data_IF_612973234379
#
_entry.id   IF_612973234379
#
_cell.length_a   1.000
_cell.length_b   1.000
_cell.length_c   1.000
_cell.angle_alpha   90.00
_cell.angle_beta   90.00
_cell.angle_gamma   90.00
#
_symmetry.space_group_name_H-M   'P 1'
#
loop_
_entity.id
_entity.type
_entity.pdbx_description
1 polymer ?
#
# COMPACT_ATOMS: atom_id res chain seq x y z
N UNK A 1 -15.29 16.16 11.12
CA UNK A 1 -16.38 17.03 9.84
C UNK A 1 -17.30 15.47 9.52
N UNK A 2 -18.10 15.09 10.26
CA UNK A 2 -19.32 13.82 9.78
C UNK A 2 -19.57 14.17 8.48
N UNK A 3 -19.31 12.98 7.53
CA UNK A 3 -20.43 13.13 6.68
C UNK A 3 -21.46 12.06 6.90
N UNK A 4 -22.36 12.68 6.48
CA UNK A 4 -24.14 11.98 7.05
C UNK A 4 -24.34 10.89 5.87
N UNK A 5 -25.05 10.15 5.96
CA UNK A 5 -25.75 9.25 5.19
C UNK A 5 -26.24 9.61 4.25
N UNK A 6 -26.09 8.11 2.65
CA UNK A 6 -27.26 7.60 1.94
C UNK A 6 -27.20 6.62 2.13
N UNK A 7 -27.92 6.00 2.26
CA UNK A 7 -28.22 4.01 2.17
C UNK A 7 -29.32 4.00 1.04
N UNK A 8 -29.30 3.45 -0.31
CA UNK A 8 -29.96 2.67 -0.95
C UNK A 8 -29.33 1.36 -0.98
N UNK A 9 -30.61 0.26 -0.56
CA UNK A 9 -30.52 -1.15 -0.71
C UNK A 9 -30.46 -1.53 -2.41
N UNK A 10 -29.85 -2.01 -2.80
CA UNK A 10 -29.70 -2.80 -4.07
C UNK A 10 -29.28 -4.49 -3.53
N UNK A 11 -30.31 -5.21 -4.15
CA UNK A 11 -30.17 -6.67 -3.98
C UNK A 11 -29.70 -7.44 -5.20
N UNK A 12 -28.26 -7.60 -5.04
CA UNK A 12 -27.63 -8.57 -6.38
C UNK A 12 -27.29 -9.76 -6.13
N UNK A 13 -27.42 -10.66 -6.43
CA UNK A 13 -27.32 -11.78 -6.81
C UNK A 13 -25.64 -12.16 -6.56
N UNK A 14 -24.95 -13.31 -4.97
CA UNK A 14 -24.10 -13.77 -5.34
C UNK A 14 -23.37 -14.44 -6.18
N UNK A 15 -22.60 -14.47 -7.57
CA UNK A 15 -22.17 -15.17 -8.40
C UNK A 15 -20.98 -15.44 -7.31
N UNK A 16 -21.19 -16.84 -7.50
CA UNK A 16 -19.95 -17.36 -7.22
C UNK A 16 -19.16 -17.67 -8.15
N UNK A 17 -17.63 -16.72 -7.93
CA UNK A 17 -17.16 -16.98 -9.25
C UNK A 17 -16.15 -17.84 -9.41
N UNK A 18 -15.91 -18.82 -10.00
CA UNK A 18 -15.28 -20.08 -9.86
C UNK A 18 -14.09 -19.47 -9.77
N UNK A 19 -13.04 -20.47 -9.19
CA UNK A 19 -11.49 -20.47 -9.05
C UNK A 19 -10.15 -20.04 -9.63
N UNK A 20 -11.12 -20.53 -11.06
CA UNK A 20 -10.26 -20.59 -12.48
C UNK A 20 -10.20 -18.46 -12.85
N UNK A 21 -11.22 -18.29 -12.68
CA UNK A 21 -11.67 -16.34 -12.76
C UNK A 21 -11.18 -15.67 -12.12
N UNK A 22 -10.56 -16.10 -10.87
CA UNK A 22 -10.04 -15.61 -9.25
C UNK A 22 -8.32 -15.80 -10.34
N UNK A 23 -7.49 -16.80 -10.12
CA UNK A 23 -6.84 -17.02 -10.97
C UNK A 23 -6.52 -16.48 -12.02
N UNK A 24 -7.49 -16.32 -13.15
CA UNK A 24 -7.07 -15.43 -14.20
C UNK A 24 -6.80 -14.12 -14.04
N UNK A 25 -7.54 -13.46 -13.22
CA UNK A 25 -7.91 -12.12 -12.56
C UNK A 25 -6.27 -11.52 -12.00
N UNK A 26 -5.48 -12.41 -11.12
CA UNK A 26 -4.10 -12.23 -10.84
C UNK A 26 -3.10 -11.82 -11.63
N UNK A 27 -3.23 -13.04 -13.00
CA UNK A 27 -2.28 -12.88 -14.28
C UNK A 27 -2.15 -11.87 -14.30
N UNK A 28 -3.65 -11.03 -14.62
CA UNK A 28 -3.61 -9.60 -15.80
C UNK A 28 -3.58 -8.66 -14.37
N UNK A 29 -2.86 -8.26 -13.43
CA UNK A 29 -3.11 -7.84 -12.36
C UNK A 29 -1.98 -6.82 -13.13
N UNK A 30 -2.19 -5.01 -13.06
CA UNK A 30 -0.76 -4.37 -13.20
C UNK A 30 -0.05 -3.95 -12.36
N UNK A 31 0.95 -4.77 -12.13
CA UNK A 31 1.90 -4.11 -10.86
C UNK A 31 2.66 -2.50 -11.02
N UNK A 32 2.99 -2.19 -12.56
CA UNK A 32 3.32 -0.90 -12.48
C UNK A 32 2.84 -0.09 -11.83
N UNK A 33 1.67 -0.04 -11.31
CA UNK A 33 0.75 1.38 -10.69
C UNK A 33 1.88 1.82 -9.52
N UNK A 34 2.27 0.63 -8.49
CA UNK A 34 2.77 0.74 -7.51
C UNK A 34 3.99 1.55 -7.46
N UNK A 35 4.86 1.47 -8.67
CA UNK A 35 6.25 2.15 -9.32
C UNK A 35 5.72 3.56 -9.60
N UNK A 36 4.63 3.30 -10.41
CA UNK A 36 4.56 5.20 -10.70
C UNK A 36 3.77 5.85 -9.73
N UNK A 37 3.00 5.28 -8.49
CA UNK A 37 3.02 6.07 -7.23
C UNK A 37 4.49 6.48 -6.99
N UNK A 38 5.10 5.11 -6.94
CA UNK A 38 6.18 5.53 -5.95
C UNK A 38 7.07 6.82 -6.73
N UNK A 39 7.25 6.73 -7.60
CA UNK A 39 7.58 8.00 -8.74
C UNK A 39 6.82 9.05 -8.65
N UNK A 40 5.50 9.54 -8.26
CA UNK A 40 5.02 10.38 -8.13
C UNK A 40 5.51 11.15 -6.89
N UNK A 41 5.38 10.05 -5.82
CA UNK A 41 5.14 10.36 -4.29
C UNK A 41 6.94 11.17 -4.28
N UNK A 42 7.68 10.55 -4.87
CA UNK A 42 9.32 10.99 -4.91
C UNK A 42 9.28 12.43 -5.65
N UNK A 43 8.61 12.91 -6.48
CA UNK A 43 8.47 13.97 -7.43
C UNK A 43 7.52 14.99 -6.49
N UNK A 44 6.81 14.40 -5.55
CA UNK A 44 5.91 15.47 -4.68
C UNK A 44 6.92 15.97 -3.73
N UNK A 45 7.71 14.81 -3.04
CA UNK A 45 8.72 15.37 -2.46
C UNK A 45 9.68 16.43 -2.41
N UNK A 46 10.14 15.90 -3.89
CA UNK A 46 11.50 16.37 -4.63
C UNK A 46 11.14 18.04 -4.85
N UNK A 47 9.81 17.99 -5.55
CA UNK A 47 9.08 19.31 -5.94
C UNK A 47 8.00 19.70 -4.83
N UNK A 48 8.01 20.32 -4.04
CA UNK A 48 6.85 20.14 -3.05
C UNK A 48 5.54 21.72 -3.44
N UNK A 49 4.57 20.55 -3.55
CA UNK A 49 3.30 21.96 -3.87
C UNK A 49 2.35 22.14 -2.80
N UNK A 50 2.56 23.36 -1.90
CA UNK A 50 1.70 23.20 -0.60
C UNK A 50 0.11 23.41 -0.47
N UNK A 51 -0.06 22.94 -1.95
CA UNK A 51 -1.55 22.63 -2.17
C UNK A 51 -2.04 20.67 -2.32
N UNK A 52 -1.11 20.16 -2.50
CA UNK A 52 -0.53 18.67 -2.27
C UNK A 52 -1.04 18.27 -1.14
N UNK A 53 -1.53 17.63 -0.90
CA UNK A 53 -1.75 16.30 0.09
C UNK A 53 -0.52 15.51 -0.30
N UNK A 54 -0.37 14.72 -0.85
CA UNK A 54 1.17 13.86 -1.07
C UNK A 54 2.26 15.03 -0.14
N UNK A 55 2.53 15.91 -0.98
CA UNK A 55 3.66 16.88 -0.32
C UNK A 55 3.62 16.98 1.21
N UNK A 56 2.55 17.56 1.63
CA UNK A 56 2.73 17.41 3.10
C UNK A 56 2.53 16.09 4.10
N UNK A 57 2.48 15.07 3.53
CA UNK A 57 2.48 14.38 3.89
C UNK A 57 4.27 13.61 4.30
N UNK A 58 4.56 12.98 2.69
CA UNK A 58 5.90 12.41 2.57
C UNK A 58 6.63 13.67 3.27
N UNK A 59 6.88 14.86 3.41
CA UNK A 59 7.82 15.49 4.15
C UNK A 59 7.59 15.59 5.44
N UNK A 60 6.15 15.43 6.51
CA UNK A 60 6.02 14.54 7.60
C UNK A 60 5.94 13.98 7.94
N UNK A 61 7.80 13.19 8.54
CA UNK A 61 7.69 11.83 9.44
C UNK A 61 6.53 11.42 10.50
N UNK A 62 6.10 12.66 11.15
CA UNK A 62 4.55 12.08 12.74
C UNK A 62 3.62 11.70 11.55
N UNK A 63 3.24 12.71 10.31
CA UNK A 63 2.33 12.54 9.39
C UNK A 63 2.12 11.58 8.50
N UNK A 64 3.19 11.24 7.96
CA UNK A 64 3.51 9.75 7.37
C UNK A 64 3.32 8.12 8.09
N UNK A 65 3.75 8.48 9.36
CA UNK A 65 3.72 7.47 10.65
C UNK A 65 2.21 7.13 11.02
N UNK A 66 1.55 8.16 11.22
CA UNK A 66 0.15 8.47 11.75
C UNK A 66 -0.77 7.47 10.91
N UNK A 67 -0.52 8.14 9.51
CA UNK A 67 -1.58 7.72 8.40
C UNK A 67 -1.64 5.79 8.11
N UNK A 68 -0.01 5.93 8.09
CA UNK A 68 -0.07 4.02 7.73
C UNK A 68 -0.86 3.22 8.95
N UNK A 69 -0.80 4.01 10.50
CA UNK A 69 -1.53 3.22 11.52
C UNK A 69 -2.85 3.83 11.63
N UNK A 70 -3.37 4.66 11.31
CA UNK A 70 -4.86 4.55 11.13
C UNK A 70 -5.51 3.39 10.06
N UNK A 71 -4.63 4.11 8.79
CA UNK A 71 -5.18 3.18 7.57
C UNK A 71 -5.25 1.52 7.86
N UNK A 72 -4.14 0.96 8.46
CA UNK A 72 -3.93 -0.63 9.27
C UNK A 72 -5.41 -0.34 9.96
N UNK A 73 -5.01 0.37 11.12
CA UNK A 73 -6.58 -0.30 11.85
C UNK A 73 -7.81 -0.06 10.79
N UNK A 74 -8.30 0.79 10.05
CA UNK A 74 -9.41 1.24 9.02
C UNK A 74 -9.58 0.20 8.01
N UNK A 75 -8.46 -0.84 7.88
CA UNK A 75 -8.64 -2.02 7.01
C UNK A 75 -8.64 -3.01 7.80
N UNK A 76 -8.21 -3.59 8.63
CA UNK A 76 -8.40 -4.89 9.58
C UNK A 76 -10.14 -4.21 10.20
N UNK A 77 -11.14 -3.21 10.49
CA UNK A 77 -12.52 -3.24 10.67
C UNK A 77 -12.91 -2.97 9.14
N UNK A 78 -12.83 -2.68 8.58
CA UNK A 78 -13.69 -2.98 7.16
C UNK A 78 -14.08 -4.33 7.01
N UNK A 79 -15.58 -4.40 6.96
CA UNK A 79 -16.06 -5.49 6.81
C UNK A 79 -16.93 -5.83 5.65
N UNK A 80 -17.03 -4.45 4.72
CA UNK A 80 -17.80 -4.74 3.47
C UNK A 80 -16.26 -4.68 2.02
N UNK A 81 -16.33 -5.59 0.84
CA UNK A 81 -15.29 -5.80 0.09
C UNK A 81 -15.10 -4.51 -0.44
N UNK A 82 -15.84 -3.69 -0.46
CA UNK A 82 -15.49 -2.65 -0.94
C UNK A 82 -14.58 -1.38 -0.28
N UNK A 83 -15.15 -1.63 1.07
CA UNK A 83 -14.21 -0.45 2.37
C UNK A 83 -13.16 -1.45 2.20
N UNK A 84 -12.96 -2.61 2.29
CA UNK A 84 -11.41 -3.41 2.19
C UNK A 84 -10.68 -2.98 1.34
N UNK A 85 -10.99 -2.85 -0.09
CA UNK A 85 -10.42 -2.36 -1.28
C UNK A 85 -9.74 -0.89 -0.94
N UNK A 86 -10.75 -0.40 -0.47
CA UNK A 86 -10.25 0.89 -0.37
C UNK A 86 -9.25 1.59 0.96
N UNK A 87 -9.36 0.83 2.00
CA UNK A 87 -8.18 0.79 2.85
C UNK A 87 -7.16 0.17 2.64
N UNK A 88 -7.39 -0.97 1.75
CA UNK A 88 -5.88 -1.43 1.29
C UNK A 88 -5.29 -0.82 0.34
N UNK A 89 -5.83 -0.25 -0.37
CA UNK A 89 -5.08 0.81 -1.56
C UNK A 89 -4.52 1.95 -0.87
N UNK A 90 -5.00 2.72 0.19
CA UNK A 90 -5.02 3.74 1.03
C UNK A 90 -3.46 3.65 1.68
N UNK A 91 -3.80 2.04 2.47
CA UNK A 91 -2.32 1.33 3.46
C UNK A 91 -1.06 1.59 2.47
N UNK A 92 -1.17 0.81 1.23
CA UNK A 92 -0.25 0.76 0.46
C UNK A 92 0.40 2.32 -0.19
N UNK A 93 -0.44 3.15 -0.63
CA UNK A 93 -0.03 4.30 -0.71
C UNK A 93 1.16 4.90 0.27
N UNK A 94 0.14 4.88 1.38
CA UNK A 94 0.61 5.71 3.01
C UNK A 94 2.11 5.00 3.32
N UNK A 95 2.41 3.69 2.85
CA UNK A 95 3.58 2.66 3.16
C UNK A 95 4.55 3.56 2.19
N UNK A 96 3.84 3.77 1.24
CA UNK A 96 5.26 4.07 -0.62
C UNK A 96 5.26 5.26 0.33
N UNK A 97 4.77 6.36 0.84
CA UNK A 97 4.54 7.77 1.05
C UNK A 97 5.85 7.93 2.72
N UNK A 98 5.95 6.45 2.97
CA UNK A 98 6.05 6.53 4.67
C UNK A 98 7.81 6.23 4.24
N UNK A 99 7.85 5.07 3.26
CA UNK A 99 9.45 4.94 2.66
C UNK A 99 10.01 5.94 2.02
N UNK A 100 9.44 6.41 1.24
CA UNK A 100 10.19 7.16 0.70
C UNK A 100 10.15 8.83 1.17
N UNK A 101 9.75 9.06 2.54
CA UNK A 101 9.94 10.02 3.88
C UNK A 101 11.36 9.79 4.55
N UNK A 102 11.41 8.26 4.59
CA UNK A 102 12.60 8.11 5.23
C UNK A 102 13.93 7.54 4.21
N UNK A 103 13.89 7.91 2.82
CA UNK A 103 14.67 7.88 1.55
C UNK A 103 14.73 6.24 1.90
N UNK A 104 13.77 5.25 1.89
CA UNK A 104 13.88 3.70 1.67
C UNK A 104 13.56 3.54 0.22
N UNK A 105 14.15 3.17 -0.85
CA UNK A 105 13.43 2.52 -1.92
C UNK A 105 12.21 1.51 -2.16
N UNK A 106 11.31 2.25 -2.29
CA UNK A 106 10.32 0.84 -2.83
C UNK A 106 11.01 -0.31 -3.47
N UNK A 107 12.05 -0.37 -4.31
CA UNK A 107 12.57 -1.36 -4.87
C UNK A 107 13.30 -2.69 -3.59
N UNK A 108 13.75 -1.62 -2.76
CA UNK A 108 14.39 -2.86 -1.10
C UNK A 108 13.24 -3.63 -1.12
N UNK A 109 12.38 -3.15 -0.37
CA UNK A 109 10.77 -4.02 -0.09
C UNK A 109 10.56 -4.84 -1.07
N UNK A 110 10.66 -4.59 -2.38
CA UNK A 110 10.48 -5.12 -3.27
C UNK A 110 11.55 -6.88 -3.32
N UNK A 111 12.48 -6.35 -3.78
CA UNK A 111 13.96 -7.14 -3.21
C UNK A 111 13.84 -8.31 -1.29
N UNK A 112 13.28 -7.65 -0.52
CA UNK A 112 12.93 -8.00 0.68
C UNK A 112 11.55 -9.08 0.24
N UNK A 113 10.35 -8.79 -0.28
CA UNK A 113 9.84 -9.29 -0.66
C UNK A 113 9.81 -10.82 -1.71
N UNK A 114 10.63 -10.48 -2.75
CA UNK A 114 11.12 -11.60 -3.42
C UNK A 114 11.81 -12.83 -2.65
N UNK A 115 13.03 -12.14 -1.86
CA UNK A 115 13.39 -13.00 -1.09
C UNK A 115 13.08 -13.93 -0.07
N UNK A 116 11.84 -13.04 0.03
CA UNK A 116 10.63 -13.92 1.40
C UNK A 116 10.17 -15.12 0.44
N UNK A 117 9.64 -14.50 -0.57
CA UNK A 117 8.76 -16.08 -1.55
C UNK A 117 10.02 -16.99 -1.93
N UNK A 118 11.17 -16.75 -2.14
CA UNK A 118 12.04 -17.94 -2.36
C UNK A 118 12.98 -18.84 -1.29
N UNK A 119 12.54 -18.19 0.30
CA UNK A 119 12.34 -18.67 1.35
C UNK A 119 11.90 -19.73 1.53
N UNK A 120 10.04 -19.32 1.45
CA UNK A 120 9.00 -20.35 1.07
C UNK A 120 9.76 -21.53 -0.11
N UNK A 121 10.38 -21.80 -0.61
CA UNK A 121 10.79 -22.69 -1.63
C UNK A 121 12.28 -23.58 -0.63
N UNK A 122 12.57 -23.32 0.00
CA UNK A 122 13.98 -23.87 0.44
C UNK A 122 14.06 -24.16 1.86
N UNK A 123 13.19 -24.01 3.17
CA UNK A 123 12.63 -24.52 3.86
C UNK A 123 13.98 -24.25 5.42
N UNK A 124 14.65 -23.35 5.07
CA UNK A 124 15.52 -22.78 5.50
C UNK A 124 15.57 -21.35 6.46
N UNK A 125 16.57 -20.92 7.22
CA UNK A 125 16.44 -19.55 7.59
C UNK A 125 17.36 -18.43 7.53
N UNK A 126 16.97 -17.28 6.92
CA UNK A 126 17.62 -16.63 5.85
C UNK A 126 18.50 -15.58 7.03
N UNK A 127 19.50 -14.70 5.91
CA UNK A 127 20.30 -13.98 6.28
C UNK A 127 19.13 -12.55 6.30
N UNK A 128 19.69 -11.18 7.01
CA UNK A 128 18.93 -10.06 6.97
C UNK A 128 19.53 -9.52 5.84
N UNK A 129 18.60 -8.51 4.77
CA UNK A 129 19.45 -7.43 4.39
C UNK A 129 20.35 -6.54 5.01
N UNK A 130 21.35 -6.38 3.97
CA UNK A 130 22.59 -5.72 5.04
C UNK A 130 21.93 -4.62 5.59
N UNK A 131 22.43 -3.54 6.58
CA UNK A 131 21.68 -2.19 6.39
C UNK A 131 22.67 -1.70 5.71
N UNK A 132 22.36 -0.91 4.89
CA UNK A 132 23.04 0.22 4.35
C UNK A 132 23.35 1.09 4.82
N UNK A 133 23.05 1.49 5.66
CA UNK A 133 22.93 2.32 7.06
C UNK A 133 21.67 3.97 6.17
N UNK A 134 20.83 4.36 7.42
CA UNK A 134 19.96 5.00 6.99
C UNK A 134 18.41 4.40 7.57
N UNK A 135 18.45 5.45 8.95
CA UNK A 135 16.82 5.94 9.21
C UNK A 135 17.50 6.21 10.40
N UNK A 136 17.42 7.49 10.87
CA UNK A 136 17.52 8.31 12.34
C UNK A 136 16.16 8.91 12.18
#
# INVERSE_FOLDING_TARGET
>A
MKKQLRRKAESGGRSLRSPAAAFGAFKDADFSVLGELSQVIKERKLNPDPKSYTSKIVRNRQKAAKKVMEEAFELVDAKKRKDIVWEAADLLYFVLAYLENRNVPFADVLGELRRRRESEKKGGRYAPIPDRGGCV
#
